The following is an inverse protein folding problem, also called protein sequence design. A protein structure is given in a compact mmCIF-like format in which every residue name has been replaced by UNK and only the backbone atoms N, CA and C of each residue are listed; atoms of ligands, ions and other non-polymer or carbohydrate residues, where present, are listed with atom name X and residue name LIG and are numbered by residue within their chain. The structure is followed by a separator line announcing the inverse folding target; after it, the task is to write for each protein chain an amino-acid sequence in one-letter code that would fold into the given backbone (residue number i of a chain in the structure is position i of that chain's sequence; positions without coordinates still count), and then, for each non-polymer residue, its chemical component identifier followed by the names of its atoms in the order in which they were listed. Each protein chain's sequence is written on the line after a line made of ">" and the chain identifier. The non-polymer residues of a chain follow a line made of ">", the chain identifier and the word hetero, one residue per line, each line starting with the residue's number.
data_IF_675996952433
#
_entry.id   IF_675996952433
#
_cell.length_a   1.000
_cell.length_b   1.000
_cell.length_c   1.000
_cell.angle_alpha   90.00
_cell.angle_beta   90.00
_cell.angle_gamma   90.00
#
_symmetry.space_group_name_H-M   'P 1'
#
loop_
_entity.id
_entity.type
_entity.pdbx_description
1 polymer ?
#
# COMPACT_ATOMS: atom_id res chain seq x y z
N UNK A 1 19.38 11.04 -3.14
CA UNK A 1 18.73 10.25 -3.86
C UNK A 1 17.11 10.54 -2.88
N UNK A 2 16.44 10.57 -3.63
CA UNK A 2 14.89 10.78 -2.48
C UNK A 2 14.65 9.31 -2.34
N UNK A 3 15.22 8.98 -0.77
CA UNK A 3 14.11 7.36 -0.37
C UNK A 3 13.16 7.78 -0.69
N UNK A 4 12.76 6.84 -1.34
CA UNK A 4 10.82 6.78 -1.77
C UNK A 4 10.63 6.13 -0.52
N UNK A 5 9.70 6.85 -0.21
CA UNK A 5 9.13 6.24 1.51
C UNK A 5 7.79 5.42 0.97
N UNK A 6 7.84 3.89 1.33
CA UNK A 6 7.37 2.88 1.36
C UNK A 6 6.48 3.13 2.21
N UNK A 7 5.37 3.24 2.06
CA UNK A 7 4.17 2.95 3.08
C UNK A 7 3.55 1.31 3.09
N UNK A 8 2.90 0.38 4.59
CA UNK A 8 2.76 -0.36 4.22
C UNK A 8 1.31 0.21 4.20
N UNK A 9 0.50 -1.05 3.94
CA UNK A 9 -0.98 -1.43 3.72
C UNK A 9 -2.08 -0.40 5.21
N UNK A 10 -1.54 -0.85 6.24
CA UNK A 10 -1.46 -0.30 7.76
C UNK A 10 -1.99 1.57 7.44
N UNK A 11 -0.47 1.76 7.10
CA UNK A 11 -0.07 3.06 7.09
C UNK A 11 -0.96 3.90 6.01
N UNK A 12 -1.22 3.41 4.46
CA UNK A 12 -2.03 3.85 3.48
C UNK A 12 -3.53 3.71 3.96
N UNK A 13 -4.07 2.74 4.58
CA UNK A 13 -5.22 2.71 5.19
C UNK A 13 -5.66 3.85 6.50
N UNK A 14 -4.93 4.10 7.09
CA UNK A 14 -5.25 5.09 8.08
C UNK A 14 -4.83 6.74 7.22
N UNK A 15 -4.09 6.88 6.42
CA UNK A 15 -3.67 7.97 5.87
C UNK A 15 -4.99 8.35 4.78
N UNK A 16 -5.61 7.65 4.32
CA UNK A 16 -6.58 7.64 3.55
C UNK A 16 -8.34 7.51 4.25
N UNK A 17 -8.06 7.32 5.48
CA UNK A 17 -9.44 6.68 6.58
C UNK A 17 -10.07 5.88 5.59
N UNK A 18 -9.52 4.73 4.88
CA UNK A 18 -9.92 3.38 4.40
C UNK A 18 -9.85 2.20 5.13
N UNK A 19 -11.07 1.41 4.51
CA UNK A 19 -10.85 -0.18 5.21
C UNK A 19 -9.26 -0.69 4.47
N UNK A 20 -8.41 -1.14 4.86
CA UNK A 20 -7.37 -2.12 4.69
C UNK A 20 -7.49 -3.14 3.53
N UNK A 21 -8.86 -3.86 3.51
CA UNK A 21 -8.88 -4.47 2.61
C UNK A 21 -9.65 -3.87 1.21
N UNK A 22 -10.01 -2.97 1.21
CA UNK A 22 -10.44 -1.38 -0.17
C UNK A 22 -9.17 -1.50 -0.33
N UNK A 23 -8.08 -0.89 0.27
CA UNK A 23 -6.36 -0.73 0.09
C UNK A 23 -5.81 -2.44 -0.43
N UNK A 24 -5.93 -3.24 0.08
CA UNK A 24 -5.39 -4.44 -0.71
C UNK A 24 -6.33 -4.70 -2.28
N UNK A 25 -7.69 -4.48 -2.21
CA UNK A 25 -8.06 -4.67 -3.58
C UNK A 25 -7.61 -3.84 -4.34
N UNK A 26 -7.55 -2.28 -4.12
CA UNK A 26 -6.81 -1.40 -4.66
C UNK A 26 -5.54 -1.61 -5.53
N UNK A 27 -4.48 -1.73 -4.57
CA UNK A 27 -3.39 -2.37 -4.80
C UNK A 27 -3.38 -3.91 -5.74
N UNK A 28 -4.14 -5.18 -5.44
CA UNK A 28 -4.45 -5.97 -6.88
C UNK A 28 -4.72 -5.33 -7.87
N UNK A 29 -5.76 -4.72 -8.23
CA UNK A 29 -5.92 -4.18 -8.91
C UNK A 29 -5.44 -3.31 -9.87
N UNK A 30 -3.86 -2.70 -9.42
CA UNK A 30 -3.22 -1.79 -9.99
C UNK A 30 -3.75 -0.55 -10.09
N UNK A 31 -4.95 -0.03 -9.28
CA UNK A 31 -4.98 1.45 -9.02
C UNK A 31 -3.95 2.09 -8.44
N UNK A 32 -3.66 1.27 -6.78
CA UNK A 32 -2.26 1.88 -5.90
C UNK A 32 -1.55 1.20 -6.62
N UNK A 33 0.02 1.83 -6.62
CA UNK A 33 1.41 1.06 -6.62
C UNK A 33 1.78 0.64 -5.89
N UNK A 34 2.24 -0.37 -5.98
CA UNK A 34 2.00 -1.73 -4.68
C UNK A 34 3.22 -2.33 -5.48
N UNK A 35 4.35 -2.60 -4.44
CA UNK A 35 5.11 -3.89 -4.96
C UNK A 35 4.75 -5.04 -3.53
N UNK A 36 4.63 -6.11 -4.03
CA UNK A 36 5.03 -7.32 -2.97
C UNK A 36 6.65 -7.71 -2.40
N UNK A 37 7.01 -7.00 -1.49
CA UNK A 37 8.06 -7.34 -0.51
C UNK A 37 7.91 -8.87 0.09
N UNK A 38 8.45 -9.82 -0.73
CA UNK A 38 8.49 -10.96 0.00
C UNK A 38 9.72 -11.10 1.06
N UNK A 39 9.15 -11.30 2.30
CA UNK A 39 10.26 -11.49 3.54
C UNK A 39 10.66 -12.81 3.12
N UNK A 40 12.21 -13.58 2.82
CA UNK A 40 12.35 -14.82 3.28
C UNK A 40 12.25 -15.27 4.66
#
# INVERSE_FOLDING_TARGET
>A
MEEKEIMTVKQVAEYLQMDEHTIYKLARTGLIPSLKIAGQ
#
